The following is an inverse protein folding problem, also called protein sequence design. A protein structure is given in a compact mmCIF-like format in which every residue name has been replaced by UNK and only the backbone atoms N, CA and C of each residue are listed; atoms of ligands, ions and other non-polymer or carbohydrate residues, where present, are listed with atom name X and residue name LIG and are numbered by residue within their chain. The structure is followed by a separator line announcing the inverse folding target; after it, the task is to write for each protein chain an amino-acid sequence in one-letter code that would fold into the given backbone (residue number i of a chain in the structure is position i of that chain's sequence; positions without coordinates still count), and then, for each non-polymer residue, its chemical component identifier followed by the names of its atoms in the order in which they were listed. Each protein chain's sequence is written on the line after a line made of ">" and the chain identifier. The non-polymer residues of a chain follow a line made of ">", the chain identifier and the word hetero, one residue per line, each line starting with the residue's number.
data_IF_156088455373
#
_entry.id   IF_156088455373
#
_cell.length_a   1.000
_cell.length_b   1.000
_cell.length_c   1.000
_cell.angle_alpha   90.00
_cell.angle_beta   90.00
_cell.angle_gamma   90.00
#
_symmetry.space_group_name_H-M   'P 1'
#
loop_
_entity.id
_entity.type
_entity.pdbx_description
1 polymer ?
#
# COMPACT_ATOMS: atom_id res chain seq x y z
N UNK A 1 -18.41 -36.64 36.37
CA UNK A 1 -17.64 -35.35 36.22
C UNK A 1 -17.48 -34.73 35.06
N UNK A 2 -18.99 -34.02 34.21
CA UNK A 2 -18.68 -33.53 32.97
C UNK A 2 -17.66 -32.54 32.90
N UNK A 3 -16.53 -32.58 32.03
CA UNK A 3 -15.72 -31.32 31.97
C UNK A 3 -16.56 -30.53 31.35
N UNK A 4 -16.17 -29.16 31.69
CA UNK A 4 -17.18 -27.95 31.25
C UNK A 4 -16.36 -27.70 29.63
N UNK A 5 -17.06 -27.31 28.70
CA UNK A 5 -16.38 -27.16 27.12
C UNK A 5 -15.58 -25.15 27.59
N UNK A 6 -14.18 -25.96 27.12
CA UNK A 6 -13.47 -24.63 27.40
C UNK A 6 -13.83 -23.44 26.12
N UNK A 7 -14.67 -22.65 26.69
CA UNK A 7 -15.22 -21.49 25.74
C UNK A 7 -13.88 -20.50 25.64
N UNK A 8 -13.34 -20.95 24.33
CA UNK A 8 -12.33 -19.81 23.93
C UNK A 8 -13.16 -18.61 24.17
N UNK A 9 -12.10 -17.66 24.58
CA UNK A 9 -12.98 -16.38 25.47
C UNK A 9 -12.87 -15.95 24.00
N UNK A 10 -14.15 -14.54 23.77
CA UNK A 10 -14.42 -14.12 22.41
C UNK A 10 -13.61 -12.38 22.39
N UNK A 11 -12.37 -12.51 23.12
CA UNK A 11 -11.44 -11.98 22.46
C UNK A 11 -10.82 -11.75 21.19
N UNK A 12 -10.65 -12.80 21.08
CA UNK A 12 -9.66 -12.76 19.27
C UNK A 12 -11.18 -12.41 18.20
N UNK A 13 -12.07 -12.15 18.32
CA UNK A 13 -13.19 -12.10 17.32
C UNK A 13 -12.44 -10.42 17.12
N UNK A 14 -12.34 -9.81 17.84
CA UNK A 14 -12.53 -8.16 18.13
C UNK A 14 -11.73 -7.39 17.18
N UNK A 15 -10.45 -8.18 17.12
CA UNK A 15 -8.82 -7.42 16.29
C UNK A 15 -8.98 -8.15 14.73
N UNK A 16 -9.89 -9.51 14.81
CA UNK A 16 -9.83 -10.20 13.00
C UNK A 16 -9.51 -9.16 12.02
N UNK A 17 -10.62 -8.13 12.16
CA UNK A 17 -10.64 -6.91 11.20
C UNK A 17 -8.90 -6.52 10.87
N UNK A 18 -8.21 -6.74 11.33
CA UNK A 18 -6.94 -6.07 11.22
C UNK A 18 -6.16 -6.87 10.60
N UNK A 19 -5.94 -8.27 10.74
CA UNK A 19 -5.85 -9.51 10.25
C UNK A 19 -6.48 -9.52 8.73
N UNK A 20 -8.03 -9.35 8.66
CA UNK A 20 -8.42 -9.31 7.18
C UNK A 20 -7.76 -8.23 6.37
N UNK A 21 -7.73 -6.65 7.03
CA UNK A 21 -7.19 -5.39 6.65
C UNK A 21 -5.47 -5.84 5.62
N UNK A 22 -4.83 -6.33 6.94
CA UNK A 22 -3.35 -7.16 5.88
C UNK A 22 -3.19 -8.20 5.23
N UNK A 23 -4.59 -8.79 4.97
CA UNK A 23 -4.25 -10.28 4.46
C UNK A 23 -5.09 -9.45 3.00
N UNK A 24 -5.78 -8.55 3.06
CA UNK A 24 -6.28 -7.59 1.41
C UNK A 24 -5.17 -6.98 1.06
N UNK A 25 -4.49 -6.12 1.98
CA UNK A 25 -3.66 -5.01 1.41
C UNK A 25 -2.63 -5.69 0.91
N UNK A 26 -1.70 -6.46 1.36
CA UNK A 26 -0.26 -6.90 0.81
C UNK A 26 -0.79 -7.75 -0.58
N UNK A 27 -1.45 -7.91 -1.14
CA UNK A 27 -1.47 -8.02 -2.59
C UNK A 27 -1.64 -6.86 -3.27
N UNK A 28 -2.24 -6.02 -2.79
CA UNK A 28 -2.50 -4.59 -3.55
C UNK A 28 -1.55 -3.84 -3.65
N UNK A 29 -0.13 -3.78 -2.35
CA UNK A 29 0.57 -3.35 -2.31
C UNK A 29 2.10 -3.73 -3.13
N UNK A 30 1.85 -5.32 -2.85
CA UNK A 30 2.59 -5.85 -3.92
C UNK A 30 3.09 -5.79 -5.32
N UNK A 31 1.28 -5.54 -5.89
CA UNK A 31 0.66 -5.10 -6.98
C UNK A 31 1.52 -3.97 -7.43
N UNK A 32 1.40 -2.72 -6.30
CA UNK A 32 1.79 -1.34 -6.63
C UNK A 32 2.92 -1.45 -6.61
N UNK A 33 3.79 -1.73 -5.69
CA UNK A 33 5.31 -1.89 -5.92
C UNK A 33 5.71 -2.53 -7.25
N UNK A 34 5.13 -3.69 -7.40
CA UNK A 34 5.10 -4.47 -9.03
C UNK A 34 5.44 -3.51 -10.35
N UNK A 35 4.38 -2.54 -10.31
CA UNK A 35 3.97 -1.74 -11.29
C UNK A 35 4.90 -0.71 -11.44
N UNK A 36 5.63 -0.18 -9.78
CA UNK A 36 6.82 1.10 -10.17
C UNK A 36 7.75 0.28 -10.42
N UNK A 37 8.79 -1.20 -9.78
CA UNK A 37 9.86 -1.24 -9.58
C UNK A 37 10.20 -1.95 -11.16
N UNK A 38 8.89 -2.34 -11.83
CA UNK A 38 8.93 -2.95 -13.27
C UNK A 38 9.22 -2.23 -14.54
N UNK A 39 8.64 -0.73 -14.33
CA UNK A 39 9.24 -0.08 -15.00
C UNK A 39 10.31 0.17 -15.93
N UNK A 40 10.37 0.80 -17.46
CA UNK A 40 9.33 0.73 -18.22
C UNK A 40 8.25 -0.40 -18.76
N UNK A 41 8.43 -1.76 -18.19
CA UNK A 41 8.00 -2.63 -18.81
C UNK A 41 6.68 -2.71 -18.51
N UNK A 42 6.18 -2.48 -17.05
CA UNK A 42 4.96 -2.46 -16.78
C UNK A 42 3.94 -1.11 -16.98
N UNK A 43 4.92 -0.10 -17.65
CA UNK A 43 4.11 0.93 -17.90
C UNK A 43 3.54 1.26 -19.60
N UNK A 44 2.88 1.78 -20.34
CA UNK A 44 2.21 1.70 -21.52
C UNK A 44 3.52 2.27 -22.64
N UNK A 45 3.65 0.85 -23.41
CA UNK A 45 4.87 0.84 -24.25
C UNK A 45 5.60 -0.41 -23.59
N UNK A 46 5.57 -0.72 -22.79
CA UNK A 46 5.95 -2.18 -22.19
C UNK A 46 5.44 -3.37 -22.60
N UNK A 47 6.37 -4.54 -22.29
CA UNK A 47 5.89 -5.75 -22.63
C UNK A 47 4.87 -6.43 -21.45
N UNK A 48 4.83 -5.52 -20.41
CA UNK A 48 4.28 -6.78 -18.84
C UNK A 48 2.92 -5.38 -18.96
N UNK A 49 2.77 -4.34 -19.65
CA UNK A 49 1.80 -3.42 -19.54
C UNK A 49 0.51 -3.71 -19.54
N UNK A 50 -0.17 -4.84 -20.11
CA UNK A 50 -1.49 -5.98 -20.49
C UNK A 50 -1.75 -6.20 -18.98
N UNK A 51 -0.99 -6.32 -18.26
CA UNK A 51 -1.18 -6.78 -17.07
C UNK A 51 -1.56 -5.17 -15.97
N UNK A 52 -0.26 -4.42 -15.93
CA UNK A 52 -0.93 -3.21 -15.23
C UNK A 52 -1.54 -2.47 -15.93
N UNK A 53 -2.17 -2.71 -16.75
CA UNK A 53 -3.52 -1.68 -17.94
C UNK A 53 -4.10 -0.43 -16.95
N UNK A 54 -4.24 -0.72 -15.70
CA UNK A 54 -5.19 0.47 -14.66
C UNK A 54 -4.41 1.46 -14.45
N UNK A 55 -3.12 1.12 -14.22
CA UNK A 55 -2.41 2.03 -13.80
C UNK A 55 -2.13 3.24 -14.96
N UNK A 56 -2.53 3.12 -16.06
CA UNK A 56 -2.66 4.23 -17.15
C UNK A 56 -3.42 5.27 -16.41
N UNK A 57 -5.22 4.74 -16.29
CA UNK A 57 -5.39 5.77 -15.69
C UNK A 57 -5.20 6.40 -14.55
N UNK A 58 -4.72 6.01 -13.75
CA UNK A 58 -4.09 6.34 -12.35
C UNK A 58 -2.86 7.20 -12.69
N UNK A 59 -1.83 7.19 -13.78
CA UNK A 59 -0.53 7.65 -14.34
C UNK A 59 -1.14 9.28 -14.71
N UNK A 60 -2.92 9.10 -15.39
CA UNK A 60 -3.49 10.43 -15.66
C UNK A 60 -3.77 11.53 -14.62
N UNK A 61 -3.87 10.38 -13.32
CA UNK A 61 -4.50 11.43 -12.67
C UNK A 61 -3.63 11.61 -11.33
N UNK A 62 -2.47 10.95 -11.16
CA UNK A 62 -0.88 11.48 -10.18
C UNK A 62 -0.05 10.78 -11.60
N UNK A 63 0.57 12.30 -11.79
CA UNK A 63 1.50 12.05 -12.86
C UNK A 63 3.25 11.45 -12.09
N UNK A 64 3.10 11.06 -11.00
CA UNK A 64 3.91 10.19 -10.17
C UNK A 64 4.41 8.93 -10.67
N UNK A 65 2.91 8.41 -11.18
CA UNK A 65 2.51 6.91 -12.27
C UNK A 65 2.59 7.11 -13.29
N UNK A 66 2.84 8.16 -14.28
CA UNK A 66 2.90 8.13 -15.57
C UNK A 66 4.57 7.93 -16.18
N UNK A 67 4.52 8.30 -17.61
CA UNK A 67 5.39 7.32 -18.28
C UNK A 67 6.46 8.53 -18.23
N UNK A 68 5.71 9.83 -18.18
CA UNK A 68 6.78 11.21 -18.00
C UNK A 68 7.73 10.93 -17.36
N UNK A 69 7.28 10.88 -15.96
CA UNK A 69 7.80 10.79 -14.80
C UNK A 69 9.22 9.86 -14.82
N UNK A 70 8.89 8.50 -15.17
CA UNK A 70 10.18 7.59 -15.62
C UNK A 70 10.90 8.14 -16.50
N UNK A 71 10.57 8.76 -17.41
CA UNK A 71 11.26 9.39 -18.25
C UNK A 71 12.40 10.79 -17.65
N UNK A 72 11.59 11.53 -17.02
CA UNK A 72 12.44 12.55 -16.69
C UNK A 72 13.21 12.29 -15.18
N UNK A 73 13.41 10.86 -15.22
CA UNK A 73 13.80 10.56 -13.91
C UNK A 73 13.84 10.95 -12.45
N UNK A 74 12.83 10.67 -12.54
CA UNK A 74 12.22 11.31 -11.06
C UNK A 74 12.11 9.56 -10.04
N UNK A 75 12.56 9.66 -8.87
CA UNK A 75 12.54 8.77 -8.24
C UNK A 75 11.27 8.33 -7.57
N UNK A 76 10.94 8.90 -7.41
CA UNK A 76 10.10 9.20 -5.88
C UNK A 76 8.93 7.70 -5.88
N UNK A 77 7.99 7.41 -6.89
CA UNK A 77 7.54 6.11 -6.90
C UNK A 77 7.91 4.79 -6.80
N UNK A 78 9.20 4.89 -7.29
CA UNK A 78 9.93 3.52 -7.02
C UNK A 78 10.56 3.42 -5.39
N UNK A 79 10.56 4.49 -5.37
CA UNK A 79 11.23 4.89 -3.80
C UNK A 79 10.45 4.49 -2.47
N UNK A 80 8.71 5.34 -2.74
CA UNK A 80 7.73 4.58 -2.56
C UNK A 80 7.78 3.21 -2.46
N UNK A 81 7.45 2.59 -3.93
CA UNK A 81 7.24 1.04 -3.89
C UNK A 81 8.05 0.08 -3.06
N UNK A 82 9.23 0.76 -3.02
CA UNK A 82 10.58 -0.23 -1.61
C UNK A 82 9.84 -0.10 -0.37
N UNK A 83 9.04 1.10 -0.06
CA UNK A 83 8.13 1.37 1.76
C UNK A 83 6.74 0.16 1.20
N UNK A 84 6.35 0.47 -0.14
CA UNK A 84 5.55 -1.01 0.10
C UNK A 84 5.73 -2.09 0.06
N UNK A 85 6.87 -2.91 -0.28
CA UNK A 85 7.44 -4.13 0.25
C UNK A 85 8.18 -4.15 1.10
N UNK A 86 7.88 -2.87 2.49
CA UNK A 86 8.88 -3.21 3.74
C UNK A 86 7.45 -3.34 4.49
N UNK A 87 6.64 -2.59 4.44
CA UNK A 87 5.14 -2.59 4.94
C UNK A 87 4.61 -4.20 4.72
N UNK A 88 5.07 -4.70 3.64
CA UNK A 88 3.98 -5.76 3.20
C UNK A 88 4.82 -6.86 3.98
N UNK A 89 6.29 -6.89 4.14
CA UNK A 89 6.98 -7.46 5.18
C UNK A 89 6.33 -7.54 6.89
N UNK A 90 5.70 -6.18 6.96
CA UNK A 90 5.49 -6.22 8.18
C UNK A 90 4.12 -7.09 8.37
N UNK A 91 3.38 -6.79 7.46
CA UNK A 91 1.53 -7.10 7.56
C UNK A 91 1.76 -8.56 7.14
N UNK A 92 2.27 -9.73 6.65
CA UNK A 92 2.73 -11.17 6.41
C UNK A 92 3.55 -11.41 7.85
N UNK A 93 4.45 -10.50 8.38
CA UNK A 93 5.36 -10.81 9.13
C UNK A 93 4.16 -10.87 10.85
N UNK A 94 2.89 -9.83 10.74
CA UNK A 94 2.14 -10.04 11.98
C UNK A 94 1.25 -11.22 11.21
N UNK A 95 0.64 -11.47 10.24
CA UNK A 95 -0.38 -12.42 9.67
C UNK A 95 0.46 -14.16 10.61
N UNK A 96 1.41 -14.07 9.99
CA UNK A 96 2.31 -15.14 10.57
C UNK A 96 2.46 -15.62 12.35
N UNK A 97 2.83 -14.44 12.62
CA UNK A 97 3.09 -14.12 13.86
C UNK A 97 1.66 -14.42 14.78
N UNK A 98 0.85 -13.67 13.94
CA UNK A 98 -0.92 -13.78 14.66
C UNK A 98 -1.53 -15.26 14.84
N UNK A 99 -1.11 -15.63 13.50
CA UNK A 99 -2.29 -17.10 13.11
C UNK A 99 -1.08 -18.30 12.93
N UNK A 100 0.46 -18.50 12.60
CA UNK A 100 0.53 -19.99 12.48
C UNK A 100 1.90 -20.07 13.55
N UNK A 101 2.46 -18.48 13.92
CA UNK A 101 3.69 -19.35 14.88
C UNK A 101 3.09 -18.52 16.18
N UNK A 102 2.59 -17.66 16.46
CA UNK A 102 1.62 -17.62 17.77
C UNK A 102 2.33 -16.78 18.82
N UNK A 103 3.51 -16.09 18.34
CA UNK A 103 4.53 -15.11 18.98
C UNK A 103 3.64 -13.79 19.46
N UNK A 104 3.97 -13.03 20.78
CA UNK A 104 3.72 -12.16 21.80
C UNK A 104 4.17 -10.61 21.09
N UNK A 105 5.09 -10.62 19.97
CA UNK A 105 6.02 -9.64 19.52
C UNK A 105 4.58 -9.48 18.38
N UNK A 106 3.87 -10.03 17.80
CA UNK A 106 3.38 -10.29 16.44
C UNK A 106 2.61 -9.08 16.06
N UNK A 107 2.07 -8.22 17.01
CA UNK A 107 1.12 -6.87 17.05
C UNK A 107 2.01 -5.88 17.26
N UNK A 108 3.40 -5.59 17.51
CA UNK A 108 4.13 -4.50 17.35
C UNK A 108 4.76 -4.74 16.20
N UNK A 109 5.12 -5.79 15.63
CA UNK A 109 5.53 -5.99 14.06
C UNK A 109 4.09 -5.44 13.30
N UNK A 110 3.15 -5.86 13.37
CA UNK A 110 1.76 -4.99 12.72
C UNK A 110 1.37 -3.33 13.06
N UNK A 111 1.82 -3.15 14.10
CA UNK A 111 2.36 -1.34 14.56
C UNK A 111 3.25 -1.02 13.25
N UNK A 112 4.73 -2.03 13.55
CA UNK A 112 5.71 -0.96 12.91
C UNK A 112 5.16 -1.06 11.02
N UNK A 113 4.93 -1.45 10.89
CA UNK A 113 3.99 -1.80 9.51
C UNK A 113 3.14 -0.57 8.74
N UNK A 114 2.17 -0.60 9.75
CA UNK A 114 1.03 0.71 9.71
C UNK A 114 1.90 1.91 10.11
N UNK A 115 2.29 2.07 11.17
CA UNK A 115 3.35 3.12 11.13
C UNK A 115 3.55 3.65 9.73
N UNK A 116 5.10 3.02 9.55
CA UNK A 116 5.50 3.22 8.19
C UNK A 116 4.58 3.43 7.01
N UNK A 117 3.64 2.75 6.93
CA UNK A 117 2.49 3.32 5.54
C UNK A 117 2.21 5.14 5.98
N UNK A 118 1.88 5.21 7.33
CA UNK A 118 1.23 6.21 7.89
C UNK A 118 2.26 7.59 7.35
N UNK A 119 3.58 7.14 7.65
CA UNK A 119 4.60 7.82 7.36
C UNK A 119 4.98 8.47 5.61
N UNK A 120 5.08 7.07 5.04
CA UNK A 120 4.83 7.22 3.50
C UNK A 120 3.94 7.99 2.95
N UNK A 121 2.78 7.61 4.08
CA UNK A 121 1.05 9.03 3.47
C UNK A 121 1.63 10.40 3.42
N UNK A 122 2.14 10.74 4.46
CA UNK A 122 2.37 12.05 5.12
C UNK A 122 3.55 12.56 3.99
N UNK A 123 4.67 11.58 4.10
CA UNK A 123 5.52 12.26 2.74
C UNK A 123 5.21 12.52 1.95
N UNK A 124 4.29 11.78 1.10
CA UNK A 124 3.69 11.68 -0.31
C UNK A 124 2.83 13.11 -0.14
N UNK A 125 1.75 13.19 0.55
CA UNK A 125 1.15 14.51 0.46
C UNK A 125 2.03 15.87 0.59
N UNK A 126 3.15 15.68 1.59
CA UNK A 126 4.02 16.91 1.78
C UNK A 126 4.55 17.08 0.70
N UNK A 127 4.96 15.94 -0.20
CA UNK A 127 5.83 16.33 -1.61
C UNK A 127 4.90 17.26 -2.45
N UNK A 128 3.76 16.75 -2.64
CA UNK A 128 2.77 17.29 -3.76
C UNK A 128 2.52 18.91 -2.71
N UNK A 129 1.85 19.39 -1.39
CA UNK A 129 1.91 20.48 -0.87
C UNK A 129 3.31 21.22 -0.91
N UNK A 130 4.65 20.73 -1.12
CA UNK A 130 5.93 21.63 -1.37
C UNK A 130 6.22 22.06 -2.66
N UNK A 131 5.86 20.75 -3.62
CA UNK A 131 6.08 21.09 -5.14
C UNK A 131 4.19 21.73 -5.74
N UNK A 132 4.08 22.33 -4.93
CA UNK A 132 2.33 23.21 -5.25
C UNK A 132 1.94 22.53 -6.33
N UNK A 133 1.25 20.71 -5.66
CA UNK A 133 0.38 20.20 -6.56
C UNK A 133 1.22 19.52 -7.87
N UNK A 134 2.48 19.44 -8.37
CA UNK A 134 3.35 19.18 -9.30
C UNK A 134 2.49 17.69 -10.12
N UNK A 135 2.08 17.16 -9.10
CA UNK A 135 1.80 15.61 -9.88
C UNK A 135 0.35 15.76 -9.98
N UNK A 136 -0.67 16.20 -9.24
CA UNK A 136 -2.19 15.94 -9.04
C UNK A 136 -2.71 17.42 -9.16
N UNK A 137 -2.39 18.65 -9.34
CA UNK A 137 -3.03 19.84 -9.06
C UNK A 137 -3.60 19.97 -10.87
N UNK A 138 -3.25 19.29 -11.68
CA UNK A 138 -4.42 19.08 -12.68
C UNK A 138 -5.51 18.84 -12.47
N UNK A 139 -6.16 17.98 -12.07
CA UNK A 139 -7.07 17.29 -11.41
C UNK A 139 -8.23 18.18 -11.09
N UNK A 140 -9.68 17.69 -11.42
CA UNK A 140 -10.89 18.36 -10.87
C UNK A 140 -10.59 18.12 -9.30
N UNK A 141 -11.41 18.76 -8.72
CA UNK A 141 -11.87 18.04 -7.11
C UNK A 141 -12.48 16.64 -7.18
N UNK A 142 -13.47 16.40 -7.64
CA UNK A 142 -13.96 15.14 -7.52
C UNK A 142 -12.92 13.96 -7.92
N UNK A 143 -12.31 14.44 -8.98
CA UNK A 143 -11.12 13.27 -9.60
C UNK A 143 -9.81 13.30 -7.83
N UNK A 144 -9.61 14.61 -8.09
CA UNK A 144 -8.33 14.58 -6.32
C UNK A 144 -8.76 13.73 -5.50
N UNK A 145 -9.71 13.72 -5.03
CA UNK A 145 -10.51 13.62 -4.40
C UNK A 145 -10.84 11.83 -4.22
N UNK A 146 -11.56 11.33 -5.54
CA UNK A 146 -12.01 10.02 -5.72
C UNK A 146 -10.35 8.83 -5.77
N UNK A 147 -10.00 9.31 -6.42
CA UNK A 147 -8.83 8.79 -7.07
C UNK A 147 -7.09 9.13 -5.81
N UNK A 148 -7.13 9.97 -5.52
CA UNK A 148 -6.01 10.82 -4.77
C UNK A 148 -6.03 10.74 -2.77
N UNK A 149 -6.71 11.25 -3.28
CA UNK A 149 -7.48 11.73 -1.09
C UNK A 149 -7.68 10.07 -1.15
N UNK A 150 -9.06 9.98 -1.01
CA UNK A 150 -9.47 8.67 -0.47
C UNK A 150 -9.24 7.33 -0.19
N UNK A 151 -8.35 6.80 -1.12
CA UNK A 151 -7.38 5.78 -1.42
C UNK A 151 -6.18 5.66 -0.38
N UNK A 152 -5.71 7.09 -0.49
CA UNK A 152 -4.36 7.05 0.10
C UNK A 152 -4.60 7.59 1.35
N UNK A 153 -5.54 8.24 2.27
CA UNK A 153 -6.04 8.73 3.17
C UNK A 153 -6.42 7.90 4.57
#
# INVERSE_FOLDING_TARGET
>A
MAGSPTTIPALTRKHAWISAWFLLTAPLMIWDAGYCLMRPRSMNGGDLYWFWKPYELYGMVDYVYGVKAYEDGEGFASAAAILNLLETFANIGYLVGTHLLRFDAAPLVGYTGATATLAKTILYSSQEYFCNGCAVGHNTPFNLFAFWIFPNV
#
